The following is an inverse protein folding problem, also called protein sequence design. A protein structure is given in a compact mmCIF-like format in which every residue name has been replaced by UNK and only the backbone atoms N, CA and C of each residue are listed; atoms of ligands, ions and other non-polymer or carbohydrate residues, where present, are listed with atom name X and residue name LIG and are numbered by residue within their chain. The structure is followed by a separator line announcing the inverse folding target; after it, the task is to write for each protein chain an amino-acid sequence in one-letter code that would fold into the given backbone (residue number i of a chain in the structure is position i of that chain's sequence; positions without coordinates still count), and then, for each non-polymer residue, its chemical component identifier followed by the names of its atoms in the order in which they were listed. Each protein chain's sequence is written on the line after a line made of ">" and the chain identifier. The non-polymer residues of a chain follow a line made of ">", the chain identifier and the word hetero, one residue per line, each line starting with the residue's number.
data_IF_692094446267
#
_entry.id   IF_692094446267
#
_cell.length_a   1.000
_cell.length_b   1.000
_cell.length_c   1.000
_cell.angle_alpha   90.00
_cell.angle_beta   90.00
_cell.angle_gamma   90.00
#
_symmetry.space_group_name_H-M   'P 1'
#
loop_
_entity.id
_entity.type
_entity.pdbx_description
1 polymer ?
#
# COMPACT_ATOMS: atom_id res chain seq x y z
N UNK A 1 -7.14 -8.62 26.13
CA UNK A 1 -7.52 -7.64 25.57
C UNK A 1 -7.57 -7.81 24.17
N UNK A 2 -8.57 -7.93 23.69
CA UNK A 2 -8.56 -8.03 22.34
C UNK A 2 -8.94 -7.14 21.74
N UNK A 3 -7.58 -6.48 20.64
CA UNK A 3 -8.08 -5.10 20.35
C UNK A 3 -8.44 -5.36 19.23
N UNK A 4 -9.63 -4.49 19.32
CA UNK A 4 -10.81 -4.84 18.21
C UNK A 4 -9.99 -4.51 16.90
N UNK A 5 -10.04 -5.08 15.91
CA UNK A 5 -9.41 -4.39 14.76
C UNK A 5 -10.71 -3.53 13.67
N UNK A 6 -9.83 -2.57 13.22
CA UNK A 6 -11.46 -1.29 12.98
C UNK A 6 -11.43 -1.89 11.64
N UNK A 7 -12.60 -1.93 11.26
CA UNK A 7 -12.83 -2.02 9.82
C UNK A 7 -13.12 -0.32 9.10
N UNK A 8 -12.73 -0.39 8.04
CA UNK A 8 -13.69 1.09 7.50
C UNK A 8 -13.88 0.74 5.65
N UNK A 9 -14.98 1.09 4.98
CA UNK A 9 -14.94 1.18 4.12
C UNK A 9 -15.77 2.43 3.54
N UNK A 10 -14.68 2.36 2.02
CA UNK A 10 -14.87 3.52 1.06
C UNK A 10 -15.18 2.77 -0.47
N UNK A 11 -15.98 3.60 -1.13
CA UNK A 11 -16.40 3.70 -2.46
C UNK A 11 -16.55 4.69 -3.25
N UNK A 12 -16.35 4.42 -4.34
CA UNK A 12 -16.38 5.74 -5.50
C UNK A 12 -15.18 6.34 -6.01
N UNK A 13 -15.13 7.94 -5.17
CA UNK A 13 -13.50 8.49 -6.01
C UNK A 13 -13.29 9.11 -4.95
N UNK A 14 -12.00 9.00 -4.33
CA UNK A 14 -11.66 9.68 -3.45
C UNK A 14 -10.03 11.00 -3.87
N UNK A 15 -10.21 11.94 -3.85
CA UNK A 15 -9.03 12.60 -4.06
C UNK A 15 -7.81 12.17 -3.37
N UNK A 16 -8.34 12.21 -1.78
CA UNK A 16 -7.08 11.55 -0.77
C UNK A 16 -7.74 10.45 0.50
N UNK A 17 -6.75 9.63 0.54
CA UNK A 17 -7.90 9.00 1.71
C UNK A 17 -6.06 8.73 2.50
N UNK A 18 -6.35 9.10 4.12
CA UNK A 18 -5.45 8.96 4.79
C UNK A 18 -5.93 7.83 6.36
N UNK A 19 -5.08 6.72 6.09
CA UNK A 19 -4.84 6.00 7.25
C UNK A 19 -3.86 5.82 8.37
N UNK A 20 -4.81 6.12 9.58
CA UNK A 20 -3.24 6.32 10.56
C UNK A 20 -3.67 5.65 12.10
N UNK A 21 -2.98 4.56 12.37
CA UNK A 21 -3.07 4.19 13.86
C UNK A 21 -2.24 2.79 13.41
N UNK A 22 -2.66 1.38 14.05
CA UNK A 22 -2.70 0.42 14.47
C UNK A 22 -3.73 -0.46 14.47
N UNK A 23 -3.34 -1.79 13.97
CA UNK A 23 -4.69 -2.77 13.70
C UNK A 23 -5.85 -2.50 12.92
N UNK A 24 -5.52 -1.83 11.57
CA UNK A 24 -6.28 -1.36 10.87
C UNK A 24 -6.71 -1.85 9.56
N UNK A 25 -8.00 -2.48 9.35
CA UNK A 25 -8.48 -2.61 7.58
C UNK A 25 -9.11 -1.84 7.21
N UNK A 26 -9.18 -1.11 5.98
CA UNK A 26 -9.69 -0.38 5.19
C UNK A 26 -10.03 -0.99 4.03
N UNK A 27 -11.50 -1.54 3.44
CA UNK A 27 -12.01 -1.89 2.37
C UNK A 27 -12.44 -0.39 1.42
N UNK A 28 -11.28 -0.16 0.68
CA UNK A 28 -11.45 0.62 -0.61
C UNK A 28 -11.75 0.21 -2.11
N UNK A 29 -11.97 -1.59 -2.05
CA UNK A 29 -12.06 -2.00 -3.15
C UNK A 29 -12.92 -1.28 -4.38
N UNK A 30 -14.12 -0.66 -3.84
CA UNK A 30 -14.62 -0.38 -4.82
C UNK A 30 -14.58 1.46 -4.89
N UNK A 31 -13.01 1.93 -4.93
CA UNK A 31 -12.88 3.22 -4.87
C UNK A 31 -11.51 3.28 -5.46
N UNK A 32 -11.45 4.76 -6.63
CA UNK A 32 -10.82 5.11 -7.19
C UNK A 32 -10.22 5.91 -6.07
N UNK A 33 -8.67 6.26 -5.92
CA UNK A 33 -7.81 7.30 -4.97
C UNK A 33 -6.83 7.75 -5.65
N UNK A 34 -7.01 8.93 -5.58
CA UNK A 34 -5.44 9.83 -6.12
C UNK A 34 -4.60 10.23 -5.27
N UNK A 35 -4.57 10.12 -4.59
CA UNK A 35 -3.42 10.00 -3.20
C UNK A 35 -4.04 9.06 -1.76
N UNK A 36 -3.12 7.82 -2.03
CA UNK A 36 -3.39 7.24 -0.56
C UNK A 36 -2.22 8.19 0.63
N UNK A 37 -2.20 7.62 2.02
CA UNK A 37 -1.08 7.85 3.25
C UNK A 37 -1.35 6.84 4.19
N UNK A 38 -0.97 5.84 4.29
CA UNK A 38 -1.07 4.96 5.60
C UNK A 38 0.79 4.86 6.18
N UNK A 39 0.24 5.19 7.58
CA UNK A 39 1.13 5.60 8.41
C UNK A 39 1.08 5.22 10.01
N UNK A 40 1.59 3.89 10.24
CA UNK A 40 1.60 3.10 11.46
C UNK A 40 1.87 1.73 11.72
N UNK A 41 1.14 0.59 11.88
CA UNK A 41 1.24 -0.70 12.10
C UNK A 41 0.30 -1.59 12.03
N UNK A 42 0.47 -2.77 11.13
CA UNK A 42 -0.71 -3.69 10.78
C UNK A 42 -1.79 -2.71 10.28
N UNK A 43 -1.31 -1.79 9.65
CA UNK A 43 -3.01 -1.39 8.67
C UNK A 43 -2.71 -2.26 7.34
N UNK A 44 -3.91 -2.68 6.76
CA UNK A 44 -4.12 -3.39 5.79
C UNK A 44 -5.28 -2.13 4.65
N UNK A 45 -4.80 -2.20 3.50
CA UNK A 45 -5.80 -1.47 2.70
C UNK A 45 -6.11 -2.15 1.68
N UNK A 46 -7.15 -2.29 1.11
CA UNK A 46 -7.38 -2.71 -0.11
C UNK A 46 -8.25 -1.51 -1.26
N UNK A 47 -7.37 -1.25 -2.62
CA UNK A 47 -8.12 -0.34 -3.61
C UNK A 47 -8.26 -0.96 -5.04
N UNK A 48 -8.96 -0.14 -5.76
CA UNK A 48 -10.10 -0.59 -6.81
C UNK A 48 -8.41 -0.01 -7.63
N UNK A 49 -8.08 1.50 -7.72
CA UNK A 49 -6.95 1.87 -8.30
C UNK A 49 -6.18 3.11 -7.26
N UNK A 50 -5.20 3.34 -7.28
CA UNK A 50 -4.46 4.38 -6.96
C UNK A 50 -3.27 4.92 -7.52
N UNK A 51 -3.33 6.55 -7.58
CA UNK A 51 -2.42 7.30 -8.54
C UNK A 51 -1.06 7.05 -7.89
N UNK A 52 -1.17 7.87 -6.28
CA UNK A 52 0.01 7.68 -5.84
C UNK A 52 -0.14 7.38 -4.13
N UNK A 53 0.85 6.49 -3.49
CA UNK A 53 0.39 5.62 -2.46
C UNK A 53 1.90 6.10 -1.35
N UNK A 54 1.41 6.65 -0.57
CA UNK A 54 2.85 6.80 0.55
C UNK A 54 2.81 5.72 1.56
N UNK A 55 2.96 4.58 2.07
CA UNK A 55 2.90 4.03 3.19
C UNK A 55 4.26 3.75 4.08
N UNK A 56 3.73 4.14 5.62
CA UNK A 56 5.21 4.24 6.08
C UNK A 56 4.79 3.82 7.83
N UNK A 57 5.36 2.59 7.86
CA UNK A 57 5.67 1.66 8.95
C UNK A 57 5.78 0.78 8.95
N UNK A 58 5.09 -0.52 9.62
CA UNK A 58 5.64 -1.62 10.05
C UNK A 58 4.16 -2.63 9.94
N UNK A 59 4.23 -3.78 9.26
CA UNK A 59 3.54 -5.09 9.12
C UNK A 59 2.17 -4.25 8.03
N UNK A 60 2.48 -3.93 7.07
CA UNK A 60 1.34 -3.06 6.57
C UNK A 60 1.30 -3.76 5.03
N UNK A 61 0.29 -3.51 4.49
CA UNK A 61 -0.21 -4.53 3.51
C UNK A 61 -1.09 -3.80 2.82
N UNK A 62 -1.07 -3.43 1.57
CA UNK A 62 -1.53 -2.33 0.28
C UNK A 62 -2.07 -3.80 -0.61
N UNK A 63 -3.26 -3.62 -1.17
CA UNK A 63 -3.50 -4.55 -2.80
C UNK A 63 -4.43 -3.53 -2.99
N UNK A 64 -3.80 -3.07 -4.47
CA UNK A 64 -4.50 -2.38 -5.53
C UNK A 64 -5.27 -3.74 -6.87
N UNK A 65 -6.20 -3.48 -7.40
CA UNK A 65 -6.93 -4.26 -8.18
C UNK A 65 -6.85 -3.82 -9.62
N UNK A 66 -6.29 -2.44 -9.47
CA UNK A 66 -5.73 -1.66 -10.60
C UNK A 66 -4.68 -1.46 -10.74
N UNK A 67 -4.10 -0.21 -11.44
CA UNK A 67 -3.09 -0.04 -11.43
C UNK A 67 -2.65 0.74 -10.16
N UNK A 68 -1.44 1.18 -9.65
CA UNK A 68 -0.64 1.63 -8.77
C UNK A 68 0.63 2.90 -9.73
N UNK A 69 0.08 3.83 -9.72
CA UNK A 69 0.99 4.67 -10.59
C UNK A 69 2.65 5.39 -10.06
N UNK A 70 2.42 5.42 -8.48
CA UNK A 70 3.98 5.80 -7.70
C UNK A 70 3.61 5.10 -5.94
N UNK A 71 4.60 3.95 -5.84
CA UNK A 71 4.85 3.92 -4.41
C UNK A 71 5.54 4.36 -3.65
N UNK A 72 5.98 4.87 -2.79
CA UNK A 72 6.78 5.38 -1.70
C UNK A 72 6.41 4.42 -0.46
N UNK A 73 7.19 3.67 -0.32
CA UNK A 73 7.46 2.53 1.23
C UNK A 73 8.60 3.06 2.28
N UNK A 74 7.76 3.34 3.33
CA UNK A 74 9.18 3.52 4.27
C UNK A 74 8.91 2.78 5.85
N UNK A 75 9.78 1.26 5.71
CA UNK A 75 9.24 0.95 7.22
C UNK A 75 9.71 -0.84 6.89
N UNK A 76 9.13 -1.45 7.96
CA UNK A 76 9.63 -3.11 7.84
C UNK A 76 8.01 -3.84 7.56
N UNK A 77 9.00 -5.04 6.82
CA UNK A 77 7.53 -6.27 6.66
C UNK A 77 6.37 -5.65 5.96
N UNK A 78 5.96 -4.37 5.00
CA UNK A 78 5.40 -4.18 4.19
C UNK A 78 4.94 -5.06 2.95
N UNK A 79 3.75 -5.25 2.80
CA UNK A 79 3.27 -6.04 1.30
C UNK A 79 2.64 -5.45 0.41
N UNK A 80 2.75 -4.97 -0.49
CA UNK A 80 2.22 -4.38 -1.71
C UNK A 80 1.99 -5.35 -2.46
N UNK A 81 0.96 -5.48 -3.25
CA UNK A 81 0.54 -6.43 -4.10
C UNK A 81 -0.12 -5.66 -5.68
N UNK A 82 -0.20 -5.48 -6.56
CA UNK A 82 -0.85 -4.73 -7.75
C UNK A 82 -1.13 -5.36 -9.15
N UNK A 83 -2.63 -5.78 -9.20
CA UNK A 83 -2.76 -6.87 -10.48
C UNK A 83 -2.55 -6.31 -11.65
N UNK A 84 -2.07 -4.76 -11.72
CA UNK A 84 -1.97 -5.23 -12.88
C UNK A 84 -0.44 -3.97 -12.94
N UNK A 85 -0.42 -2.92 -13.23
CA UNK A 85 1.14 -2.63 -13.28
C UNK A 85 1.67 -1.50 -12.12
N UNK A 86 3.40 -1.50 -11.63
CA UNK A 86 3.25 -0.32 -10.71
C UNK A 86 3.98 0.69 -11.79
N UNK A 87 3.92 1.79 -12.07
CA UNK A 87 4.60 2.97 -12.88
C UNK A 87 6.00 2.77 -11.91
N UNK A 88 5.66 3.35 -10.72
CA UNK A 88 7.24 3.30 -10.15
C UNK A 88 7.49 2.96 -8.65
N UNK A 89 8.68 3.05 -7.95
CA UNK A 89 8.63 2.14 -6.31
C UNK A 89 9.85 2.65 -5.98
N UNK A 90 9.83 3.38 -4.92
CA UNK A 90 10.89 3.67 -3.93
C UNK A 90 10.29 3.18 -2.30
N UNK A 91 11.35 2.19 -2.25
CA UNK A 91 11.58 1.06 -0.78
C UNK A 91 12.27 1.39 -0.20
N UNK A 92 12.01 2.01 0.61
CA UNK A 92 12.97 2.06 2.34
C UNK A 92 12.34 1.69 3.48
N UNK A 93 13.71 0.77 3.69
CA UNK A 93 13.19 -0.76 5.21
C UNK A 93 13.59 -1.86 4.49
N UNK A 94 13.23 -2.70 5.54
CA UNK A 94 13.60 -4.12 5.15
C UNK A 94 12.62 -5.26 5.33
N UNK A 95 12.71 -6.23 4.94
CA UNK A 95 12.17 -7.15 4.43
C UNK A 95 10.75 -6.86 3.88
N UNK A 96 10.43 -6.09 3.04
CA UNK A 96 9.21 -5.61 2.37
C UNK A 96 9.04 -6.70 0.96
N UNK A 97 8.11 -6.65 1.01
CA UNK A 97 7.74 -7.98 -0.41
C UNK A 97 6.70 -6.80 -1.65
N UNK A 98 7.29 -6.45 -2.40
CA UNK A 98 6.21 -5.59 -3.76
C UNK A 98 6.06 -6.16 -5.24
N UNK A 99 4.89 -6.93 -5.19
CA UNK A 99 4.35 -7.25 -6.91
C UNK A 99 3.40 -6.89 -7.54
N UNK A 100 3.96 -6.61 -8.90
CA UNK A 100 3.04 -6.22 -10.10
C UNK A 100 3.07 -7.19 -10.50
N UNK A 101 2.00 -7.44 -11.30
CA UNK A 101 1.91 -8.78 -12.35
C UNK A 101 1.90 -8.48 -13.54
N UNK A 102 1.71 -6.80 -14.22
CA UNK A 102 1.57 -6.10 -15.41
C UNK A 102 3.18 -5.97 -15.66
N UNK A 103 3.91 -5.76 -14.22
CA UNK A 103 5.96 -5.32 -14.17
C UNK A 103 5.45 -3.90 -13.72
N UNK A 104 6.61 -3.76 -13.26
CA UNK A 104 7.31 -2.66 -12.11
C UNK A 104 7.85 -1.77 -13.00
N UNK A 105 7.74 -0.74 -13.02
CA UNK A 105 8.61 0.54 -14.19
C UNK A 105 9.87 0.86 -13.23
N UNK A 106 9.87 2.19 -13.01
CA UNK A 106 10.98 2.00 -12.35
C UNK A 106 10.75 1.96 -10.87
N UNK A 107 12.03 1.35 -10.43
CA UNK A 107 12.08 0.81 -8.57
C UNK A 107 13.85 1.38 -8.31
N UNK A 108 13.91 1.81 -7.24
CA UNK A 108 14.84 1.90 -6.19
C UNK A 108 14.42 1.96 -4.86
N UNK A 109 15.63 0.80 -4.80
CA UNK A 109 15.06 -0.48 -3.02
C UNK A 109 16.45 0.38 -2.42
N UNK A 110 16.10 0.96 -1.37
CA UNK A 110 17.07 1.35 -0.24
C UNK A 110 16.76 0.00 1.30
N UNK A 111 17.95 -0.31 1.64
CA UNK A 111 17.35 -1.35 2.53
C UNK A 111 18.33 -2.85 1.90
N UNK A 112 17.53 -3.77 2.94
CA UNK A 112 17.65 -5.04 2.93
C UNK A 112 16.83 -6.20 2.65
N UNK A 113 16.57 -7.01 2.25
CA UNK A 113 15.62 -7.96 2.11
C UNK A 113 14.48 -8.06 1.73
N UNK A 114 14.47 -6.75 0.67
CA UNK A 114 13.27 -6.79 0.17
C UNK A 114 13.30 -7.42 -1.63
N UNK A 115 12.00 -7.55 -1.70
CA UNK A 115 11.52 -8.49 -3.04
C UNK A 115 10.84 -7.29 -3.74
N UNK A 116 11.13 -7.34 -4.84
CA UNK A 116 10.74 -6.51 -6.33
C UNK A 116 10.53 -7.10 -6.77
N UNK A 117 8.91 -7.58 -7.50
CA UNK A 117 9.22 -8.42 -8.89
C UNK A 117 7.39 -8.34 -9.57
#
# INVERSE_FOLDING_TARGET
>A
MNGSERSVRVEGTCAQLSVSGSALTVDASAATIGALTMSGDRIRVTASAVDDATVQGNDTSLTVAGTLGRLDLSGDRAAVAVEWSLGSVIVRGQDSVITARGGIGDSTIDGRGNSVG
#
